data_IF_583271478648
#
_entry.id   IF_583271478648
#
_cell.length_a   1.000
_cell.length_b   1.000
_cell.length_c   1.000
_cell.angle_alpha   90.00
_cell.angle_beta   90.00
_cell.angle_gamma   90.00
#
_symmetry.space_group_name_H-M   'P 1'
#
loop_
_entity.id
_entity.type
_entity.pdbx_description
1 polymer ?
#
# COMPACT_ATOMS: atom_id res chain seq x y z
N UNK A 1 5.41 18.55 8.42
CA UNK A 1 6.06 18.05 7.22
C UNK A 1 5.02 17.14 5.96
N UNK A 2 5.74 17.62 4.79
CA UNK A 2 5.07 17.71 3.93
C UNK A 2 5.08 16.11 3.31
N UNK A 3 3.90 15.89 2.53
CA UNK A 3 3.72 14.24 2.05
C UNK A 3 4.35 14.15 1.18
N UNK A 4 4.95 12.94 0.87
CA UNK A 4 5.66 12.59 -0.44
C UNK A 4 4.18 12.33 -1.87
N UNK A 5 2.87 11.61 -1.01
CA UNK A 5 1.89 11.08 -1.87
C UNK A 5 0.66 11.47 -1.10
N UNK A 6 -0.53 11.78 -1.28
CA UNK A 6 -1.73 11.54 -0.52
C UNK A 6 -2.50 10.46 -1.37
N UNK A 7 -3.05 9.67 -0.15
CA UNK A 7 -4.29 8.93 -1.12
C UNK A 7 -5.04 9.20 -2.46
N UNK A 8 -5.20 10.61 -2.46
CA UNK A 8 -5.96 11.17 -3.51
C UNK A 8 -5.34 11.37 -4.44
N UNK A 9 -4.02 11.57 -4.49
CA UNK A 9 -2.62 11.68 -5.62
C UNK A 9 -2.34 10.23 -6.05
N UNK A 10 -2.04 9.57 -5.32
CA UNK A 10 -2.01 7.76 -5.67
C UNK A 10 -3.26 7.63 -6.43
N UNK A 11 -4.05 7.33 -6.08
CA UNK A 11 -5.90 6.85 -6.72
C UNK A 11 -5.75 8.00 -7.99
N UNK A 12 -5.42 9.00 -8.10
CA UNK A 12 -5.68 9.44 -9.07
C UNK A 12 -4.42 9.07 -10.54
N UNK A 13 -2.85 9.05 -9.86
CA UNK A 13 -1.88 8.83 -10.30
C UNK A 13 -2.01 7.37 -11.00
N UNK A 14 -2.57 5.99 -10.14
CA UNK A 14 -2.84 4.86 -10.59
C UNK A 14 -4.32 4.45 -11.16
N UNK A 15 -5.04 5.16 -11.08
CA UNK A 15 -6.50 4.76 -11.81
C UNK A 15 -7.15 3.84 -10.48
N UNK A 16 -6.35 4.33 -9.15
CA UNK A 16 -6.99 3.38 -7.90
C UNK A 16 -7.88 3.87 -7.42
N UNK A 17 -8.41 3.04 -6.45
CA UNK A 17 -9.72 3.18 -5.57
C UNK A 17 -9.15 3.47 -4.02
N UNK A 18 -9.85 4.33 -3.27
CA UNK A 18 -9.26 4.46 -1.96
C UNK A 18 -10.09 4.81 -1.10
N UNK A 19 -10.28 4.22 0.27
CA UNK A 19 -11.84 4.62 1.10
C UNK A 19 -10.98 4.92 2.33
N UNK A 20 -9.93 5.24 1.99
CA UNK A 20 -9.15 5.98 3.89
C UNK A 20 -8.19 6.96 3.29
N UNK A 21 -8.69 7.88 4.05
CA UNK A 21 -6.96 8.95 4.02
C UNK A 21 -6.21 8.77 4.13
N UNK A 22 -5.14 8.74 3.61
CA UNK A 22 -3.73 9.11 3.85
C UNK A 22 -2.82 9.51 3.57
N UNK A 23 -1.46 9.87 4.39
CA UNK A 23 -0.52 10.21 3.67
C UNK A 23 0.78 9.79 4.39
N UNK A 24 1.67 9.28 2.72
CA UNK A 24 2.71 9.11 2.79
C UNK A 24 4.02 9.38 2.82
N UNK A 25 5.09 9.66 3.22
CA UNK A 25 6.22 10.10 3.37
C UNK A 25 7.37 9.30 2.52
N UNK A 26 7.28 8.33 2.04
CA UNK A 26 8.23 7.51 1.31
C UNK A 26 6.99 5.96 0.70
N UNK A 27 7.97 5.30 -0.03
CA UNK A 27 7.23 3.98 -1.00
C UNK A 27 7.92 2.95 -0.87
N UNK A 28 8.44 2.19 -0.51
CA UNK A 28 8.61 0.53 -0.53
C UNK A 28 8.04 -1.00 -0.98
N UNK A 29 8.67 -1.51 -2.25
CA UNK A 29 7.92 -2.61 -2.57
C UNK A 29 8.56 -3.87 -1.52
N UNK A 30 9.70 -3.58 -0.26
CA UNK A 30 9.97 -4.40 0.65
C UNK A 30 9.34 -4.46 1.99
N UNK A 31 8.59 -5.29 2.26
CA UNK A 31 8.34 -5.57 3.95
C UNK A 31 9.15 -5.19 4.92
N UNK A 32 10.50 -5.84 4.53
CA UNK A 32 11.56 -6.10 5.58
C UNK A 32 12.32 -4.87 5.26
N UNK A 33 12.56 -3.92 4.64
CA UNK A 33 12.88 -2.46 4.09
C UNK A 33 12.34 -1.57 4.18
N UNK A 34 10.93 -1.71 4.65
CA UNK A 34 9.93 -0.36 4.80
C UNK A 34 10.04 0.81 6.34
N UNK A 35 10.33 1.80 6.34
CA UNK A 35 9.96 2.53 7.05
C UNK A 35 8.54 2.94 7.34
N UNK A 36 8.22 3.43 8.68
CA UNK A 36 6.99 4.07 8.56
C UNK A 36 6.63 4.97 8.16
N UNK A 37 5.85 5.51 8.02
CA UNK A 37 5.18 6.46 7.09
C UNK A 37 4.86 5.95 5.57
N UNK A 38 5.47 5.07 4.77
CA UNK A 38 5.82 4.43 3.49
C UNK A 38 4.56 3.76 2.99
N UNK A 39 4.34 3.99 2.03
CA UNK A 39 3.40 3.12 1.05
C UNK A 39 4.19 1.91 0.29
N UNK A 40 3.71 0.79 1.35
CA UNK A 40 4.04 -0.31 1.02
C UNK A 40 3.49 -0.57 -0.74
N UNK A 41 4.00 -1.15 -1.57
CA UNK A 41 3.18 -1.70 -2.88
C UNK A 41 3.61 -3.25 -3.07
N UNK A 42 2.06 -3.90 -2.65
CA UNK A 42 1.96 -4.83 -2.86
C UNK A 42 2.31 -5.81 -4.35
N UNK A 43 3.56 -5.71 -5.24
CA UNK A 43 4.01 -6.24 -6.50
C UNK A 43 4.15 -7.92 -6.51
N UNK A 44 3.29 -8.32 -7.37
CA UNK A 44 2.78 -9.47 -7.69
C UNK A 44 4.46 -10.14 -8.58
N UNK A 45 5.78 -10.65 -8.03
CA UNK A 45 6.87 -11.53 -8.82
C UNK A 45 6.50 -12.28 -9.01
N UNK A 46 7.55 -13.24 -9.81
CA UNK A 46 7.16 -14.58 -10.42
C UNK A 46 7.80 -15.63 -9.18
N UNK A 47 7.84 -15.67 -8.05
CA UNK A 47 7.73 -17.04 -6.97
C UNK A 47 7.49 -15.97 -5.66
N UNK A 48 6.95 -15.26 -5.76
CA UNK A 48 6.41 -14.24 -4.55
C UNK A 48 5.45 -13.02 -4.98
N UNK A 49 4.20 -13.28 -3.92
CA UNK A 49 3.26 -12.58 -4.20
C UNK A 49 3.48 -11.31 -3.24
N UNK A 50 3.52 -9.77 -3.28
CA UNK A 50 3.59 -8.65 -2.35
C UNK A 50 2.33 -8.72 -1.18
N UNK A 51 1.11 -9.62 -1.83
CA UNK A 51 -0.06 -9.08 -1.23
C UNK A 51 -0.54 -9.92 0.02
N UNK A 52 0.63 -10.93 0.11
CA UNK A 52 0.60 -12.20 1.56
C UNK A 52 1.87 -10.81 2.53
N UNK A 53 2.17 -9.94 2.49
CA UNK A 53 2.68 -9.03 3.59
C UNK A 53 2.08 -7.69 3.64
N UNK A 54 1.23 -7.62 2.99
CA UNK A 54 0.31 -5.71 3.40
C UNK A 54 0.19 -6.32 4.83
N UNK A 55 -0.39 -6.80 5.47
CA UNK A 55 -1.06 -7.13 6.78
C UNK A 55 0.37 -6.88 8.16
N UNK A 56 1.53 -7.68 7.42
CA UNK A 56 3.12 -7.40 8.09
C UNK A 56 3.52 -5.50 7.77
N UNK A 57 2.92 -5.15 6.67
CA UNK A 57 3.85 -3.68 5.93
C UNK A 57 2.70 -2.84 7.15
N UNK A 58 1.64 -2.96 7.35
CA UNK A 58 0.72 -2.46 8.05
C UNK A 58 1.04 -2.07 9.29
N UNK A 59 1.27 -3.69 9.91
CA UNK A 59 1.80 -3.34 11.68
C UNK A 59 3.35 -2.54 11.62
N UNK A 60 4.00 -2.63 10.50
CA UNK A 60 5.26 -2.01 10.64
C UNK A 60 5.52 -0.67 10.45
N UNK A 61 3.94 -0.11 10.23
CA UNK A 61 3.92 1.22 9.92
C UNK A 61 3.77 1.84 9.11
N UNK A 62 3.37 0.82 7.80
CA UNK A 62 2.94 1.63 6.59
C UNK A 62 1.63 2.62 6.98
N UNK A 63 1.69 3.61 6.07
CA UNK A 63 1.19 4.81 5.83
C UNK A 63 -0.30 4.05 5.27
N UNK A 64 -0.11 3.32 4.11
CA UNK A 64 -0.70 2.32 3.53
C UNK A 64 -0.27 1.71 2.59
N UNK A 65 -1.40 0.54 1.78
CA UNK A 65 -0.85 -0.26 0.77
C UNK A 65 -1.53 0.14 -0.59
N UNK A 66 -0.69 -0.26 -1.69
CA UNK A 66 -1.36 -0.54 -3.15
C UNK A 66 -0.90 -1.84 -3.33
N UNK A 67 -2.63 -2.46 -3.71
CA UNK A 67 -2.68 -3.85 -3.55
C UNK A 67 -3.81 -4.00 -5.24
N UNK A 68 -3.60 -5.06 -6.20
CA UNK A 68 -3.94 -5.81 -6.87
C UNK A 68 -6.10 -5.68 -6.33
N UNK A 69 -5.61 -6.62 -5.04
CA UNK A 69 -6.44 -6.91 -4.51
C UNK A 69 -6.75 -7.10 -3.25
N UNK A 70 -7.84 -7.18 -2.37
CA UNK A 70 -7.76 -6.83 -0.84
C UNK A 70 -7.30 -8.59 -0.35
N UNK A 71 -6.03 -8.46 0.44
CA UNK A 71 -6.11 -9.35 1.45
C UNK A 71 -7.43 -9.41 2.25
N UNK A 72 -7.27 -11.19 2.60
CA UNK A 72 -8.31 -11.40 3.41
C UNK A 72 -8.43 -11.10 4.92
N UNK A 73 -6.79 -11.02 5.40
CA UNK A 73 -6.15 -11.04 6.83
C UNK A 73 -6.47 -9.58 6.88
N UNK A 74 -6.92 -8.29 6.70
CA UNK A 74 -6.99 -7.48 6.76
C UNK A 74 -8.33 -6.41 7.28
N UNK A 75 -8.12 -5.41 8.38
CA UNK A 75 -9.59 -4.99 8.78
C UNK A 75 -9.76 -4.35 7.77
N UNK A 76 -11.17 -3.86 7.31
CA UNK A 76 -12.29 -3.55 6.78
C UNK A 76 -12.17 -1.65 6.30
N UNK A 77 -11.07 -0.94 7.20
CA UNK A 77 -10.90 0.23 7.15
C UNK A 77 -9.47 0.25 7.07
N UNK A 78 -8.49 -0.99 6.84
CA UNK A 78 -7.01 -0.95 6.32
C UNK A 78 -6.92 0.16 5.15
N UNK A 79 -5.98 1.21 5.16
CA UNK A 79 -6.22 2.02 4.40
C UNK A 79 -5.26 1.36 3.52
N UNK A 80 -5.85 1.19 2.46
CA UNK A 80 -5.30 0.59 0.98
C UNK A 80 -5.82 1.54 -0.27
N UNK A 81 -5.08 1.14 -1.09
CA UNK A 81 -5.28 1.88 -2.86
C UNK A 81 -5.43 0.54 -3.68
N UNK A 82 -6.38 0.13 -3.84
CA UNK A 82 -7.08 -0.53 -4.91
C UNK A 82 -7.05 -0.28 -6.53
N UNK A 83 -5.89 -1.00 -7.03
CA UNK A 83 -5.76 -0.89 -8.20
C UNK A 83 -6.27 -2.06 -9.31
N UNK A 84 -6.45 -1.66 -10.68
CA UNK A 84 -6.61 -3.15 -11.10
C UNK A 84 -5.06 -4.20 -11.28
N UNK A 85 -4.02 -3.50 -11.62
CA UNK A 85 -2.97 -4.32 -11.36
C UNK A 85 -1.91 -3.99 -10.84
N UNK A 86 -1.05 -4.56 -9.97
CA UNK A 86 -0.13 -4.17 -9.64
C UNK A 86 1.63 -4.86 -10.53
N UNK A 87 1.58 -4.45 -11.77
CA UNK A 87 2.54 -5.07 -12.29
C UNK A 87 4.27 -5.65 -11.71
#
# INVERSE_FOLDING_TARGET
MIPLWTSHEIAAATGGRTETAFAATGVSIDSRTLAPGDLFVAIKGASLDGHNFVAKALAAGAAAALVSRRPADIAADAPLVVVPDVE
#
